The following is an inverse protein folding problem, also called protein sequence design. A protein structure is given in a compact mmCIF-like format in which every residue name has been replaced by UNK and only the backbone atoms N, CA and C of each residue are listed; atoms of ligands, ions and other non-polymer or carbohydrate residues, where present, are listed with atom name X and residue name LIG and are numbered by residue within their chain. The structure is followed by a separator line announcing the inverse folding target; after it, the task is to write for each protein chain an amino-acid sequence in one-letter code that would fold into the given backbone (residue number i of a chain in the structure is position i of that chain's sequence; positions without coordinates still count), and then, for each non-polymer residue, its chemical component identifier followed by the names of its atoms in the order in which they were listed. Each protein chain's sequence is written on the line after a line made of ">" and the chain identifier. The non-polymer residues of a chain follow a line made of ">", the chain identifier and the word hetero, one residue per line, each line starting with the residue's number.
data_IF_534171338221
#
_entry.id   IF_534171338221
#
_cell.length_a   1.000
_cell.length_b   1.000
_cell.length_c   1.000
_cell.angle_alpha   90.00
_cell.angle_beta   90.00
_cell.angle_gamma   90.00
#
_symmetry.space_group_name_H-M   'P 1'
#
loop_
_entity.id
_entity.type
_entity.pdbx_description
1 polymer ?
#
# COMPACT_ATOMS: atom_id res chain seq x y z
N UNK A 1 -3.66 -13.90 0.00
CA UNK A 1 -3.07 -13.55 -0.94
C UNK A 1 -2.45 -12.28 -0.24
N UNK A 2 -1.22 -11.93 -0.09
CA UNK A 2 -0.35 -10.47 0.15
C UNK A 2 -0.28 -9.53 -0.28
N UNK A 3 -0.43 -8.46 -0.72
CA UNK A 3 -0.19 -7.32 -1.34
C UNK A 3 0.75 -6.08 -0.31
N UNK A 4 2.14 -5.42 -0.76
CA UNK A 4 2.20 -4.31 -0.09
C UNK A 4 2.46 -3.08 -1.13
N UNK A 5 1.98 -2.30 -0.58
CA UNK A 5 2.14 -0.59 -1.42
C UNK A 5 2.89 -0.03 -0.33
N UNK A 6 3.21 1.66 -1.06
CA UNK A 6 3.52 2.55 -0.22
C UNK A 6 2.07 3.66 0.21
N UNK A 7 2.73 4.10 1.37
CA UNK A 7 1.44 5.02 1.34
C UNK A 7 0.80 6.07 0.37
N UNK A 8 1.69 6.26 -0.48
CA UNK A 8 1.06 7.74 -1.47
C UNK A 8 0.32 6.82 -2.47
N UNK A 9 0.25 5.63 -2.58
CA UNK A 9 -0.51 4.71 -4.23
C UNK A 9 -1.60 4.74 -3.58
N UNK A 10 -2.82 5.92 -3.25
CA UNK A 10 -4.05 6.00 -3.46
C UNK A 10 -4.79 4.93 -4.19
N UNK A 11 -4.70 5.13 -5.60
CA UNK A 11 -4.79 4.09 -6.40
C UNK A 11 -5.10 3.47 -6.50
N UNK A 12 -3.80 2.28 -6.17
CA UNK A 12 -3.57 0.62 -5.84
C UNK A 12 -4.80 0.82 -4.29
N UNK A 13 -4.39 1.57 -3.95
CA UNK A 13 -5.63 1.21 -2.25
C UNK A 13 -6.69 1.39 -2.52
N UNK A 14 -7.65 1.80 -3.45
CA UNK A 14 -8.48 1.88 -3.70
C UNK A 14 -9.29 0.62 -4.80
N UNK A 15 -8.37 0.48 -5.63
CA UNK A 15 -8.58 -0.48 -6.65
C UNK A 15 -8.50 -1.88 -5.93
N UNK A 16 -7.65 -2.12 -4.62
CA UNK A 16 -7.73 -3.39 -4.17
C UNK A 16 -8.68 -3.61 -3.20
N UNK A 17 -8.83 -2.41 -2.56
CA UNK A 17 -10.18 -2.00 -1.63
C UNK A 17 -11.47 -2.82 -2.11
N UNK A 18 -11.70 -2.18 -3.14
CA UNK A 18 -12.99 -2.42 -4.12
C UNK A 18 -13.14 -4.32 -4.25
N UNK A 19 -12.21 -4.92 -4.35
CA UNK A 19 -11.41 -5.62 -4.78
C UNK A 19 -11.48 -6.92 -3.18
N UNK A 20 -12.18 -6.39 -2.24
CA UNK A 20 -12.21 -7.62 -1.07
C UNK A 20 -10.81 -7.62 -0.43
N UNK A 21 -9.25 -6.64 -0.67
CA UNK A 21 -8.48 -6.01 0.21
C UNK A 21 -8.46 -5.48 1.31
N UNK A 22 -8.37 -5.83 2.06
CA UNK A 22 -7.99 -5.02 3.33
C UNK A 22 -6.74 -4.85 4.17
N UNK A 23 -6.61 -3.34 4.53
CA UNK A 23 -5.28 -2.89 5.27
C UNK A 23 -5.43 -3.58 6.27
N UNK A 24 -4.21 -4.47 6.53
CA UNK A 24 -3.94 -5.04 8.16
C UNK A 24 -2.61 -4.72 8.76
N UNK A 25 -1.90 -3.77 8.23
CA UNK A 25 -0.81 -2.88 8.81
C UNK A 25 -0.15 -2.38 8.11
N UNK A 26 0.51 -0.74 8.82
CA UNK A 26 1.76 -0.22 8.23
C UNK A 26 2.49 -0.34 8.51
N UNK A 27 3.51 -0.25 7.80
CA UNK A 27 5.13 -0.52 8.25
C UNK A 27 5.86 0.89 8.10
N UNK A 28 5.60 1.46 9.38
CA UNK A 28 6.62 2.97 9.76
C UNK A 28 7.48 2.86 9.06
N UNK A 29 8.47 4.32 8.59
CA UNK A 29 9.77 4.08 7.74
C UNK A 29 10.60 2.70 7.35
N UNK A 30 9.47 2.46 6.16
CA UNK A 30 10.13 1.07 5.31
C UNK A 30 10.56 1.28 4.54
N UNK A 31 9.97 2.38 3.62
CA UNK A 31 10.64 3.14 2.22
C UNK A 31 12.15 3.20 2.07
N UNK A 32 12.59 3.76 3.29
CA UNK A 32 14.04 4.03 3.34
C UNK A 32 15.06 2.51 2.90
N UNK A 33 14.71 1.67 3.56
CA UNK A 33 14.92 0.23 3.40
C UNK A 33 14.67 -0.43 1.83
N UNK A 34 13.83 0.09 1.04
CA UNK A 34 13.67 -0.43 -0.45
C UNK A 34 14.23 1.04 -1.43
N UNK A 35 14.59 1.94 -1.07
CA UNK A 35 15.46 3.10 -1.63
C UNK A 35 16.90 2.55 -1.46
N UNK A 36 17.45 2.00 -0.34
CA UNK A 36 19.47 1.46 -0.44
C UNK A 36 18.93 -0.25 -2.11
N UNK A 37 17.89 -0.54 -2.25
CA UNK A 37 17.75 -1.36 -3.45
C UNK A 37 17.31 -0.44 -4.22
N UNK A 38 16.68 0.33 -4.41
CA UNK A 38 16.31 1.00 -5.65
C UNK A 38 15.92 2.51 -5.02
N UNK A 39 17.29 3.11 -5.19
CA UNK A 39 17.27 4.45 -5.17
C UNK A 39 16.60 5.64 -6.05
N UNK A 40 16.00 4.95 -6.97
CA UNK A 40 14.84 5.86 -7.94
C UNK A 40 13.55 5.89 -7.47
N UNK A 41 13.10 5.43 -6.01
CA UNK A 41 12.05 5.44 -5.23
C UNK A 41 11.87 7.42 -4.48
N UNK A 42 10.98 8.13 -5.26
CA UNK A 42 11.25 9.84 -4.85
C UNK A 42 11.17 9.60 -3.26
N UNK A 43 11.70 10.61 -2.78
CA UNK A 43 11.10 11.14 -1.45
C UNK A 43 9.97 11.57 -0.89
N UNK A 44 9.67 12.31 -1.85
CA UNK A 44 8.02 12.76 -1.61
C UNK A 44 7.20 12.83 -3.14
N UNK A 45 6.28 12.05 -2.60
CA UNK A 45 5.35 11.97 -4.15
C UNK A 45 4.89 13.66 -4.96
N UNK A 46 4.18 13.95 -6.04
CA UNK A 46 3.49 15.14 -6.93
C UNK A 46 2.45 15.69 -5.62
N UNK A 47 2.18 15.42 -5.06
CA UNK A 47 1.17 15.86 -4.37
C UNK A 47 1.76 16.36 -2.69
N UNK A 48 3.26 16.15 -2.74
CA UNK A 48 4.29 17.25 -1.19
C UNK A 48 3.70 16.11 -0.17
N UNK A 49 3.46 14.89 -0.36
CA UNK A 49 3.53 13.63 0.97
C UNK A 49 4.78 13.11 0.67
N UNK A 50 5.59 12.99 2.06
CA UNK A 50 6.26 12.20 1.79
C UNK A 50 6.27 10.69 1.49
N UNK A 51 6.85 9.71 0.62
CA UNK A 51 6.54 8.38 0.64
C UNK A 51 7.85 7.39 1.69
N UNK A 52 7.18 7.15 2.62
CA UNK A 52 8.00 6.82 3.75
C UNK A 52 7.74 5.23 4.61
N UNK A 53 6.52 5.61 4.27
CA UNK A 53 5.63 4.10 4.84
C UNK A 53 4.94 3.03 3.60
N UNK A 54 5.03 1.89 4.12
CA UNK A 54 4.57 0.91 3.45
C UNK A 54 3.22 0.03 3.97
N UNK A 55 2.34 -0.17 3.70
CA UNK A 55 0.87 -0.58 3.45
C UNK A 55 0.68 -1.99 3.21
N UNK A 56 0.75 -2.96 4.25
CA UNK A 56 0.37 -4.31 3.94
C UNK A 56 -1.06 -4.53 3.90
N UNK A 57 -1.77 -4.86 2.32
CA UNK A 57 -3.06 -5.01 2.66
C UNK A 57 -3.02 -6.89 2.30
N UNK A 58 -4.15 -7.49 2.37
CA UNK A 58 -4.61 -8.86 2.89
C UNK A 58 -5.89 -8.94 1.66
N UNK A 59 -5.89 -10.08 1.01
CA UNK A 59 -7.34 -10.12 0.34
C UNK A 59 -7.96 -10.80 1.60
N UNK A 60 -9.09 -10.41 1.72
CA UNK A 60 -10.17 -11.08 2.84
C UNK A 60 -11.44 -12.03 2.53
N UNK A 61 -11.53 -11.55 1.32
CA UNK A 61 -12.19 -12.93 0.08
C UNK A 61 -11.96 -13.86 0.31
N UNK A 62 -12.45 -14.82 1.35
CA UNK A 62 -12.99 -16.18 1.97
C UNK A 62 -14.81 -16.19 1.67
N UNK A 63 -15.30 -16.64 0.70
CA UNK A 63 -16.68 -16.95 0.24
C UNK A 63 -17.50 -15.96 0.55
N UNK A 64 -17.35 -15.07 0.40
CA UNK A 64 -18.47 -14.18 0.36
C UNK A 64 -18.02 -12.54 0.00
N UNK A 65 -18.89 -11.86 -1.09
CA UNK A 65 -18.42 -10.58 -1.18
C UNK A 65 -19.05 -9.73 -0.25
N UNK A 66 -18.70 -8.53 -0.08
CA UNK A 66 -19.71 -7.49 0.70
C UNK A 66 -20.41 -6.95 -0.85
N UNK A 67 -22.11 -7.15 -0.47
CA UNK A 67 -23.15 -6.58 -0.62
C UNK A 67 -22.75 -4.84 -0.71
N UNK A 68 -22.48 -4.27 -1.20
CA UNK A 68 -22.68 -2.92 -0.63
C UNK A 68 -23.82 -2.39 -1.86
#
# INVERSE_FOLDING_TARGET
>A
MKLITTNINLHALGFYQKRGYRIVKIIQNAVPKAREIKPGIPLVAENGIPICDEILLKNTLGKKKPRF
#
